data_IF_750309406805
#
_entry.id   IF_750309406805
#
_cell.length_a   1.000
_cell.length_b   1.000
_cell.length_c   1.000
_cell.angle_alpha   90.00
_cell.angle_beta   90.00
_cell.angle_gamma   90.00
#
_symmetry.space_group_name_H-M   'P 1'
#
loop_
_entity.id
_entity.type
_entity.pdbx_description
1 polymer ?
#
# COMPACT_ATOMS: atom_id res chain seq x y z
N UNK A 1 2.26 4.61 12.90
CA UNK A 1 2.92 4.58 12.08
C UNK A 1 3.26 6.14 11.55
N UNK A 2 3.77 6.86 11.00
CA UNK A 2 3.50 8.09 10.11
C UNK A 2 2.82 7.79 9.09
N UNK A 3 2.33 8.76 8.18
CA UNK A 3 1.85 8.42 6.56
C UNK A 3 2.70 8.15 6.09
N UNK A 4 3.47 9.00 6.11
CA UNK A 4 5.22 8.96 5.10
C UNK A 4 5.52 7.33 5.61
N UNK A 5 5.64 6.81 6.43
CA UNK A 5 6.27 5.47 6.26
C UNK A 5 5.15 4.43 6.11
N UNK A 6 3.58 4.90 6.00
CA UNK A 6 2.93 3.83 5.84
C UNK A 6 2.54 4.08 3.97
N UNK A 7 2.95 5.10 3.45
CA UNK A 7 3.32 5.22 2.35
C UNK A 7 4.10 4.51 1.39
N UNK A 8 5.74 4.77 2.40
CA UNK A 8 6.60 3.86 1.43
C UNK A 8 6.59 2.62 2.05
N UNK A 9 5.58 1.95 3.00
CA UNK A 9 5.38 0.53 2.99
C UNK A 9 4.22 -0.08 1.98
N UNK A 10 3.51 0.92 1.60
CA UNK A 10 2.20 0.73 0.37
C UNK A 10 3.09 0.47 -0.52
N UNK A 11 4.03 0.98 -1.16
CA UNK A 11 5.43 1.14 -2.40
C UNK A 11 6.32 -0.63 -2.31
N UNK A 12 6.69 -0.75 -1.44
CA UNK A 12 7.46 -1.87 -1.25
C UNK A 12 6.38 -2.98 -1.42
N UNK A 13 5.11 -2.96 -0.91
CA UNK A 13 4.58 -4.30 -0.64
C UNK A 13 3.91 -4.21 -2.44
N UNK A 14 3.56 -3.02 -2.87
CA UNK A 14 3.41 -2.95 -4.27
C UNK A 14 4.44 -3.70 -5.42
N UNK A 15 5.51 -2.92 -5.05
CA UNK A 15 6.48 -3.62 -5.76
C UNK A 15 7.07 -5.25 -5.96
N UNK A 16 6.36 -5.20 -4.64
CA UNK A 16 6.89 -6.94 -4.38
C UNK A 16 6.11 -7.76 -4.85
N UNK A 17 4.53 -7.34 -4.82
CA UNK A 17 3.32 -8.12 -5.40
C UNK A 17 3.68 -8.05 -7.30
N UNK A 18 4.01 -6.48 -7.87
CA UNK A 18 4.36 -6.79 -9.22
C UNK A 18 5.54 -7.72 -10.13
N UNK A 19 6.65 -7.38 -8.92
CA UNK A 19 7.78 -8.50 -9.09
C UNK A 19 7.24 -10.04 -8.88
N UNK A 20 6.59 -10.54 -8.36
CA UNK A 20 5.88 -11.67 -7.61
C UNK A 20 4.82 -12.52 -9.00
N UNK A 21 4.47 -11.37 -9.51
CA UNK A 21 3.27 -11.42 -10.78
C UNK A 21 4.22 -11.82 -12.14
N UNK A 22 5.39 -10.76 -12.14
CA UNK A 22 6.83 -11.04 -13.51
C UNK A 22 7.43 -12.14 -13.04
N UNK A 23 7.70 -12.63 -12.08
CA UNK A 23 8.18 -13.93 -11.76
C UNK A 23 7.57 -15.24 -12.18
N UNK A 24 5.95 -15.48 -11.97
CA UNK A 24 4.94 -16.13 -12.03
C UNK A 24 4.58 -16.22 -13.53
N UNK A 25 4.86 -15.20 -14.52
CA UNK A 25 4.71 -15.29 -15.69
C UNK A 25 5.64 -15.92 -16.30
N UNK A 26 7.36 -16.22 -16.00
CA UNK A 26 8.12 -16.81 -16.63
C UNK A 26 8.49 -18.42 -15.88
N UNK A 27 7.61 -18.67 -14.99
CA UNK A 27 7.74 -19.81 -14.33
C UNK A 27 6.87 -20.90 -14.69
N UNK A 28 7.26 -22.14 -14.96
CA UNK A 28 6.47 -23.17 -15.56
C UNK A 28 5.87 -24.34 -14.38
N UNK A 29 6.75 -24.17 -13.20
CA UNK A 29 6.98 -25.21 -12.52
C UNK A 29 5.64 -24.36 -11.24
N UNK A 30 4.74 -25.61 -11.47
CA UNK A 30 3.95 -25.32 -10.30
C UNK A 30 3.96 -25.57 -8.65
N UNK A 31 4.51 -25.96 -8.21
CA UNK A 31 5.15 -25.43 -7.25
C UNK A 31 6.01 -24.67 -6.46
N UNK A 32 6.50 -23.91 -7.40
CA UNK A 32 7.11 -22.16 -7.35
C UNK A 32 5.83 -21.55 -7.48
N UNK A 33 5.25 -21.55 -8.20
CA UNK A 33 4.05 -21.03 -8.44
C UNK A 33 3.20 -20.56 -7.30
N UNK A 34 2.89 -21.95 -6.76
CA UNK A 34 1.96 -21.92 -5.09
C UNK A 34 2.81 -21.01 -4.65
N UNK A 35 4.25 -21.60 -4.36
CA UNK A 35 4.83 -20.42 -3.25
C UNK A 35 5.01 -19.33 -3.36
N UNK A 36 5.15 -18.98 -4.67
CA UNK A 36 4.79 -17.25 -4.86
C UNK A 36 3.34 -16.69 -4.54
N UNK A 37 2.38 -17.20 -4.74
CA UNK A 37 1.30 -16.70 -4.84
C UNK A 37 1.03 -16.65 -3.74
N UNK A 38 1.40 -17.53 -2.13
CA UNK A 38 0.74 -17.15 -1.27
C UNK A 38 1.90 -16.24 -0.87
N UNK A 39 3.17 -16.19 -1.32
CA UNK A 39 3.97 -14.83 -0.65
C UNK A 39 3.17 -13.71 -0.96
N UNK A 40 2.45 -13.10 -2.16
CA UNK A 40 1.39 -12.65 -2.92
C UNK A 40 0.21 -12.25 -1.72
N UNK A 41 -0.19 -13.29 -1.71
CA UNK A 41 -1.59 -13.26 -0.60
C UNK A 41 -1.24 -12.44 0.39
N UNK A 42 -0.26 -12.90 1.30
CA UNK A 42 0.21 -12.14 2.42
C UNK A 42 0.75 -10.67 1.90
N UNK A 43 1.16 -10.74 0.73
CA UNK A 43 1.42 -8.88 0.91
C UNK A 43 0.41 -8.13 0.17
N UNK A 44 -0.70 -8.56 -0.32
CA UNK A 44 -1.61 -8.20 -0.18
C UNK A 44 -2.99 -8.25 0.77
N UNK A 45 -2.97 -8.56 1.48
CA UNK A 45 -3.53 -9.09 2.71
C UNK A 45 -2.55 -7.53 3.61
N UNK A 46 -1.61 -7.00 3.49
CA UNK A 46 -0.79 -6.10 4.34
C UNK A 46 -1.45 -5.00 3.42
N UNK A 47 -1.17 -4.98 2.22
CA UNK A 47 -1.40 -3.79 1.48
C UNK A 47 -2.97 -3.38 1.76
N UNK A 48 -4.01 -4.42 1.85
CA UNK A 48 -5.37 -3.97 2.25
C UNK A 48 -5.56 -3.63 3.87
N UNK A 49 -4.86 -3.83 4.78
CA UNK A 49 -4.89 -3.33 5.87
C UNK A 49 -4.46 -2.11 5.70
N UNK A 50 -3.45 -1.61 5.10
CA UNK A 50 -2.04 -0.21 5.39
C UNK A 50 -3.05 0.96 4.55
N UNK A 51 -3.86 0.39 3.41
CA UNK A 51 -4.71 1.48 2.88
C UNK A 51 -5.91 2.26 3.33
N UNK A 52 -6.38 1.53 4.15
CA UNK A 52 -7.39 2.58 4.82
C UNK A 52 -6.52 3.34 6.18
N UNK A 53 -6.04 2.70 6.38
CA UNK A 53 -4.89 3.85 7.42
C UNK A 53 -4.40 4.73 6.70
N UNK A 54 -3.88 4.95 5.42
CA UNK A 54 -3.24 6.04 4.97
C UNK A 54 -4.38 6.94 4.21
N UNK A 55 -5.76 6.54 4.13
CA UNK A 55 -6.68 7.19 3.68
C UNK A 55 -7.24 7.74 4.75
N UNK A 56 -7.41 7.32 5.73
CA UNK A 56 -7.57 8.19 7.09
C UNK A 56 -7.10 9.20 7.94
N UNK A 57 -5.20 9.25 7.51
CA UNK A 57 -4.59 9.96 7.75
C UNK A 57 -4.82 11.47 6.49
N UNK A 58 -4.50 10.85 5.04
CA UNK A 58 -5.04 11.74 4.03
C UNK A 58 -6.01 12.42 4.60
N UNK A 59 -7.48 12.35 5.08
CA UNK A 59 -8.01 13.18 5.01
C UNK A 59 -7.84 13.84 6.74
N UNK A 60 -7.58 13.27 7.67
CA UNK A 60 -7.31 14.70 8.33
C UNK A 60 -7.00 15.51 8.67
N UNK A 61 -5.07 15.42 6.96
CA UNK A 61 -4.09 16.63 6.73
C UNK A 61 -5.13 17.47 6.09
N UNK A 62 -6.05 16.73 5.35
CA UNK A 62 -6.94 17.89 4.56
C UNK A 62 -7.73 18.68 5.17
N UNK A 63 -8.29 18.05 6.48
CA UNK A 63 -9.11 18.73 7.26
C UNK A 63 -8.89 20.26 8.21
N UNK A 64 -7.23 19.79 8.30
CA UNK A 64 -5.98 20.59 8.90
C UNK A 64 -6.03 21.73 8.02
N UNK A 65 -5.37 21.38 6.86
CA UNK A 65 -5.15 22.52 6.02
C UNK A 65 -6.56 23.31 5.27
N UNK A 66 -7.89 22.71 5.30
CA UNK A 66 -8.54 23.70 5.65
C UNK A 66 -9.19 24.35 6.26
N UNK A 67 -9.09 23.82 7.18
CA UNK A 67 -9.14 24.54 8.63
C UNK A 67 -8.32 26.23 8.82
N UNK A 68 -6.81 25.78 8.68
CA UNK A 68 -6.16 26.88 8.24
C UNK A 68 -6.77 28.00 7.22
N UNK A 69 -6.98 27.67 5.93
CA UNK A 69 -7.10 27.98 5.11
C UNK A 69 -8.59 29.42 5.34
N UNK A 70 -9.34 28.78 5.75
CA UNK A 70 -10.65 29.12 6.35
C UNK A 70 -10.39 30.34 7.50
N UNK A 71 -9.86 30.08 8.44
CA UNK A 71 -9.29 31.30 9.18
C UNK A 71 -8.47 32.65 8.69
N UNK A 72 -7.10 32.20 7.57
CA UNK A 72 -6.86 33.01 6.64
C UNK A 72 -7.50 34.00 5.40
N UNK A 73 -8.60 33.63 5.46
CA UNK A 73 -9.73 34.33 4.44
C UNK A 73 -10.57 35.38 5.38
N UNK A 74 -10.85 35.40 6.78
CA UNK A 74 -11.38 35.78 7.96
C UNK A 74 -10.52 37.11 8.26
#
# INVERSE_FOLDING_TARGET
MTLEELRNKYDELDNIISSLNSLMDDLTDKNYIEQLELIKFEAQNELDEIEPQIQKLEEEEEREINREYERSVI
#
